data_IF_131604736145
#
_entry.id   IF_131604736145
#
_cell.length_a   1.000
_cell.length_b   1.000
_cell.length_c   1.000
_cell.angle_alpha   90.00
_cell.angle_beta   90.00
_cell.angle_gamma   90.00
#
_symmetry.space_group_name_H-M   'P 1'
#
loop_
_entity.id
_entity.type
_entity.pdbx_description
1 polymer ?
#
# COMPACT_ATOMS: atom_id res chain seq x y z
N UNK A 1 23.01 -2.88 0.77
CA UNK A 1 22.13 -1.53 -0.35
C UNK A 1 21.43 -0.63 0.03
N UNK A 2 22.00 0.53 0.07
CA UNK A 2 20.68 1.41 0.46
C UNK A 2 19.63 1.33 -0.81
N UNK A 3 18.75 0.86 0.13
CA UNK A 3 17.50 0.55 -0.78
C UNK A 3 16.86 2.33 -1.39
N UNK A 4 16.78 2.47 -2.74
CA UNK A 4 15.98 3.78 -2.45
C UNK A 4 14.75 3.20 -3.19
N UNK A 5 14.04 3.91 -1.99
CA UNK A 5 12.32 3.86 -1.36
C UNK A 5 12.21 4.87 -3.12
N UNK A 6 12.42 5.63 -3.41
CA UNK A 6 12.20 7.03 -4.50
C UNK A 6 11.77 5.65 -5.90
N UNK A 7 12.73 5.05 -6.09
CA UNK A 7 12.47 4.25 -7.22
C UNK A 7 11.00 3.32 -6.90
N UNK A 8 11.43 2.99 -6.20
CA UNK A 8 9.85 1.94 -5.81
C UNK A 8 8.57 2.79 -5.33
N UNK A 9 8.87 3.91 -4.86
CA UNK A 9 7.49 4.61 -5.08
C UNK A 9 7.23 4.91 -6.45
N UNK A 10 8.07 5.41 -7.66
CA UNK A 10 8.04 5.99 -9.07
C UNK A 10 7.44 4.37 -9.75
N UNK A 11 8.27 3.60 -9.79
CA UNK A 11 7.94 2.07 -9.98
C UNK A 11 6.35 1.72 -9.76
N UNK A 12 5.80 1.53 -8.74
CA UNK A 12 4.23 1.43 -8.14
C UNK A 12 3.19 2.48 -8.07
N UNK A 13 3.50 3.85 -8.09
CA UNK A 13 2.51 4.58 -8.93
C UNK A 13 2.06 4.58 -9.97
N UNK A 14 3.08 3.88 -10.85
CA UNK A 14 2.86 3.90 -12.72
C UNK A 14 2.12 2.79 -12.39
N UNK A 15 2.37 1.47 -12.07
CA UNK A 15 1.78 0.50 -12.34
C UNK A 15 0.51 0.33 -11.36
N UNK A 16 0.33 1.38 -10.15
CA UNK A 16 -0.94 1.63 -9.54
C UNK A 16 -2.19 2.19 -10.44
N UNK A 17 -1.60 3.23 -11.18
CA UNK A 17 -2.29 3.80 -12.31
C UNK A 17 -3.10 3.50 -13.37
N UNK A 18 -2.23 2.46 -14.26
CA UNK A 18 -2.30 1.84 -15.00
C UNK A 18 -3.73 0.28 -14.44
N UNK A 19 -2.90 0.12 -13.36
CA UNK A 19 -4.09 -1.44 -12.98
C UNK A 19 -5.59 -0.67 -13.07
N UNK A 20 -5.74 0.59 -12.00
CA UNK A 20 -6.82 1.29 -11.79
C UNK A 20 -7.71 2.05 -13.10
N UNK A 21 -6.77 2.89 -13.94
CA UNK A 21 -7.63 2.73 -15.51
C UNK A 21 -7.90 2.07 -16.45
N UNK A 22 -7.47 0.53 -16.31
CA UNK A 22 -7.86 -0.60 -17.13
C UNK A 22 -9.22 -1.34 -15.37
N UNK A 23 -9.55 -0.49 -15.09
CA UNK A 23 -10.71 -0.99 -14.03
C UNK A 23 -10.77 -1.81 -12.80
N UNK A 24 -9.53 -2.05 -12.49
CA UNK A 24 -9.08 -2.95 -11.40
C UNK A 24 -9.64 -2.38 -10.68
N UNK A 25 -9.74 -2.85 -9.52
CA UNK A 25 -10.26 -2.06 -7.78
C UNK A 25 -9.79 -2.86 -6.82
N UNK A 26 -9.40 -2.27 -5.70
CA UNK A 26 -8.60 -3.00 -4.24
C UNK A 26 -9.70 -3.87 -3.74
N UNK A 27 -9.69 -4.90 -3.61
CA UNK A 27 -10.32 -6.41 -3.35
C UNK A 27 -9.55 -7.29 -2.69
N UNK A 28 -10.49 -8.37 -2.12
CA UNK A 28 -9.49 -9.49 -1.32
C UNK A 28 -9.24 -10.10 -1.86
N UNK A 29 -9.23 -10.36 -3.60
CA UNK A 29 -8.58 -11.92 -4.15
C UNK A 29 -8.65 -11.13 -5.78
N UNK A 30 -7.97 -12.28 -6.48
CA UNK A 30 -7.17 -11.92 -7.55
C UNK A 30 -6.26 -10.61 -8.38
N UNK A 31 -6.67 -10.24 -9.25
CA UNK A 31 -6.19 -8.74 -9.59
C UNK A 31 -6.16 -7.69 -8.88
N UNK A 32 -7.51 -7.56 -7.66
CA UNK A 32 -7.42 -6.46 -7.16
C UNK A 32 -6.56 -6.83 -5.60
N UNK A 33 -6.33 -7.80 -5.27
CA UNK A 33 -5.23 -8.16 -4.15
C UNK A 33 -3.90 -7.94 -4.67
N UNK A 34 -3.67 -7.78 -6.00
CA UNK A 34 -2.38 -7.47 -6.43
C UNK A 34 -1.81 -6.02 -6.38
N UNK A 35 -2.92 -4.84 -6.47
CA UNK A 35 -3.81 -3.60 -6.64
C UNK A 35 -3.31 -3.24 -5.25
N UNK A 36 -3.96 -3.52 -4.66
CA UNK A 36 -3.74 -3.53 -2.39
C UNK A 36 -2.22 -3.71 -2.07
N UNK A 37 -0.94 -4.54 -2.61
CA UNK A 37 -0.20 -5.23 -2.25
C UNK A 37 0.85 -4.14 -2.84
N UNK A 38 0.81 -3.68 -4.63
CA UNK A 38 1.57 -2.31 -4.96
C UNK A 38 1.24 -1.04 -4.00
N UNK A 39 -0.15 -0.81 -3.96
CA UNK A 39 -0.37 0.17 -3.12
C UNK A 39 0.42 0.20 -1.64
N UNK A 40 0.09 -0.63 -1.09
CA UNK A 40 0.75 -1.07 0.40
C UNK A 40 2.00 -1.10 0.29
N UNK A 41 3.03 -1.36 -0.54
CA UNK A 41 4.45 -1.46 -0.77
C UNK A 41 4.63 -0.07 -1.00
N UNK A 42 4.36 0.89 -2.17
CA UNK A 42 4.35 1.88 -2.19
C UNK A 42 4.05 2.59 -0.45
N UNK A 43 3.08 2.83 0.01
CA UNK A 43 2.68 3.27 1.29
C UNK A 43 3.89 3.11 2.24
N UNK A 44 4.74 1.63 2.92
CA UNK A 44 5.34 1.41 3.42
C UNK A 44 6.76 2.25 3.24
N UNK A 45 6.97 2.50 1.48
CA UNK A 45 8.50 3.13 1.47
C UNK A 45 8.36 4.67 1.43
N UNK A 46 6.83 5.24 1.58
CA UNK A 46 6.84 6.64 1.36
C UNK A 46 6.66 6.71 2.98
N UNK A 47 6.51 5.73 3.85
CA UNK A 47 6.53 5.95 5.61
C UNK A 47 8.39 6.25 5.99
N UNK A 48 8.81 5.30 5.01
CA UNK A 48 10.45 4.97 5.28
C UNK A 48 11.17 6.40 5.16
N UNK A 49 10.57 7.02 4.20
CA UNK A 49 11.01 8.46 3.86
C UNK A 49 10.75 9.72 4.79
N UNK A 50 9.49 9.06 5.78
CA UNK A 50 8.89 10.23 6.43
C UNK A 50 7.71 10.63 5.78
N UNK A 51 7.23 10.44 4.48
CA UNK A 51 6.44 11.30 4.32
C UNK A 51 4.61 10.76 4.99
N UNK A 52 3.96 11.76 5.12
CA UNK A 52 2.23 11.76 5.45
C UNK A 52 2.30 10.93 4.59
N UNK A 53 1.75 9.75 4.18
CA UNK A 53 0.93 9.01 3.50
C UNK A 53 -1.11 9.56 3.99
N UNK A 54 -1.07 10.17 4.52
CA UNK A 54 -2.44 10.90 4.97
C UNK A 54 -2.98 11.90 4.46
N UNK A 55 -1.59 12.50 3.13
CA UNK A 55 -2.05 13.91 2.59
C UNK A 55 -2.50 13.91 1.49
N UNK A 56 -3.46 14.40 0.98
CA UNK A 56 -4.52 13.84 0.06
C UNK A 56 -3.18 14.74 -1.60
N UNK A 57 -2.88 16.04 -1.61
CA UNK A 57 -2.28 16.16 -2.28
C UNK A 57 -1.08 15.66 -2.81
N UNK A 58 0.14 14.98 -1.78
CA UNK A 58 1.02 13.76 -1.90
C UNK A 58 -0.09 13.01 -3.18
N UNK A 59 -1.03 12.57 -2.89
CA UNK A 59 -1.35 11.86 -4.01
C UNK A 59 -1.67 12.15 -5.53
N UNK A 60 -1.96 13.21 -5.62
CA UNK A 60 -2.57 14.53 -6.31
C UNK A 60 -1.70 14.61 -7.52
N UNK A 61 -0.62 15.38 -6.53
CA UNK A 61 0.47 15.53 -7.17
C UNK A 61 1.35 14.53 -7.71
N UNK A 62 1.77 13.07 -7.34
CA UNK A 62 1.99 11.66 -7.60
C UNK A 62 1.59 10.71 -9.00
N UNK A 63 0.31 11.41 -8.79
CA UNK A 63 -1.00 10.89 -10.03
C UNK A 63 -0.73 11.97 -11.27
N UNK A 64 -0.97 13.05 -10.60
CA UNK A 64 -0.61 13.91 -12.04
C UNK A 64 0.74 13.97 -12.58
N UNK A 65 1.84 13.45 -12.12
CA UNK A 65 3.03 13.29 -12.50
C UNK A 65 2.84 12.01 -13.35
N UNK A 66 2.09 11.09 -13.07
CA UNK A 66 2.31 9.87 -14.19
C UNK A 66 1.27 10.24 -15.45
N UNK A 67 0.42 11.00 -14.87
CA UNK A 67 -0.95 11.21 -16.11
C UNK A 67 -0.33 12.41 -17.00
N UNK A 68 0.92 13.01 -16.99
CA UNK A 68 1.64 14.07 -17.60
C UNK A 68 2.45 13.62 -18.78
N UNK A 69 2.90 12.20 -18.44
CA UNK A 69 3.89 11.90 -19.09
C UNK A 69 3.13 11.06 -20.32
N UNK A 70 2.17 10.52 -19.89
CA UNK A 70 0.97 9.40 -20.77
C UNK A 70 -0.30 9.48 -21.24
N UNK A 71 -0.72 10.88 -21.08
CA UNK A 71 -1.69 11.68 -21.51
C UNK A 71 -1.97 11.53 -22.77
N UNK A 72 -1.31 11.90 -23.26
CA UNK A 72 -1.50 11.84 -25.00
C UNK A 72 -1.73 10.53 -26.01
N UNK A 73 -0.92 9.23 -25.07
CA UNK A 73 -0.92 7.95 -25.66
C UNK A 73 -2.79 7.17 -24.71
N UNK A 74 -2.57 7.39 -23.69
CA UNK A 74 -3.51 7.08 -22.65
C UNK A 74 -4.93 8.10 -22.36
N UNK A 75 -5.91 8.21 -22.89
CA UNK A 75 -6.97 9.10 -22.42
C UNK A 75 -7.33 8.88 -21.18
N UNK A 76 -8.03 7.49 -21.10
CA UNK A 76 -8.85 7.05 -19.89
C UNK A 76 -8.34 7.94 -18.76
N UNK A 77 -6.44 7.51 -18.83
CA UNK A 77 -5.93 7.61 -17.90
C UNK A 77 -6.18 9.14 -17.14
N UNK A 78 -6.44 9.72 -17.80
CA UNK A 78 -6.78 11.33 -17.57
C UNK A 78 -8.05 11.32 -17.25
N UNK A 79 -8.92 10.71 -17.87
CA UNK A 79 -10.36 10.98 -16.95
C UNK A 79 -10.56 9.86 -15.83
N UNK A 80 -9.54 9.38 -15.81
CA UNK A 80 -9.55 8.27 -13.54
C UNK A 80 -8.78 8.95 -13.16
N UNK A 81 -8.06 10.19 -13.26
CA UNK A 81 -7.15 10.90 -11.99
C UNK A 81 -7.68 11.08 -10.91
N UNK A 82 -9.20 11.42 -10.75
CA UNK A 82 -9.92 11.90 -9.50
C UNK A 82 -10.09 10.64 -9.01
N UNK A 83 -10.41 9.30 -10.01
CA UNK A 83 -10.53 8.13 -9.39
C UNK A 83 -9.71 7.76 -8.21
N UNK A 84 -8.43 7.44 -9.46
CA UNK A 84 -7.25 7.11 -8.51
C UNK A 84 -6.68 7.38 -7.56
N UNK A 85 -7.08 8.45 -6.79
CA UNK A 85 -6.51 9.38 -6.00
C UNK A 85 -7.84 9.48 -4.78
N UNK A 86 -9.05 9.21 -4.97
CA UNK A 86 -9.81 8.71 -4.30
C UNK A 86 -9.95 7.19 -3.42
N UNK A 87 -9.51 6.35 -4.38
CA UNK A 87 -9.03 4.98 -4.18
C UNK A 87 -7.73 4.74 -3.30
N UNK A 88 -6.47 5.34 -3.49
CA UNK A 88 -5.21 5.79 -2.82
C UNK A 88 -5.93 6.24 -1.65
N UNK A 89 -6.38 6.80 -1.69
CA UNK A 89 -6.83 7.18 0.18
C UNK A 89 -7.63 6.83 0.78
N UNK A 90 -8.29 6.29 0.30
CA UNK A 90 -9.43 5.15 0.99
C UNK A 90 -8.47 4.18 1.61
N UNK A 91 -7.53 3.66 0.04
CA UNK A 91 -6.46 1.77 1.04
C UNK A 91 -5.41 2.78 1.94
N UNK A 92 -5.30 4.24 1.47
CA UNK A 92 -4.12 4.25 2.72
C UNK A 92 -4.42 4.67 4.19
N UNK A 93 -6.05 5.25 4.00
CA UNK A 93 -6.44 5.43 5.54
C UNK A 93 -6.60 3.82 6.46
N UNK A 94 -7.01 3.10 5.52
CA UNK A 94 -6.93 1.50 5.26
C UNK A 94 -5.74 0.83 6.41
N UNK A 95 -4.86 1.15 5.30
CA UNK A 95 -3.16 0.93 5.87
C UNK A 95 -2.84 1.36 6.73
N UNK A 96 -2.70 2.89 7.30
CA UNK A 96 -2.57 2.91 8.43
C UNK A 96 -3.51 2.88 9.62
N UNK A 97 -4.72 2.22 9.60
CA UNK A 97 -5.14 1.91 10.62
C UNK A 97 -4.81 0.45 10.62
N UNK A 98 -4.55 -0.25 10.26
CA UNK A 98 -3.75 -1.76 10.29
C UNK A 98 -2.50 -1.58 10.57
N UNK A 99 -1.45 -0.52 10.24
CA UNK A 99 -0.45 -0.35 11.03
C UNK A 99 -0.60 -0.34 12.12
N UNK A 100 -1.24 0.08 12.57
CA UNK A 100 -1.13 0.87 14.40
C UNK A 100 -2.11 -0.20 15.23
N UNK A 101 -2.36 -1.23 14.64
CA UNK A 101 -3.03 -2.13 15.00
C UNK A 101 -1.79 -3.29 15.08
N UNK A 102 -1.01 -2.93 14.22
CA UNK A 102 -0.34 -4.37 13.99
C UNK A 102 0.82 -3.81 15.22
N UNK A 103 1.57 -2.63 15.35
CA UNK A 103 2.49 -1.95 16.36
C UNK A 103 1.66 -2.47 17.63
N UNK A 104 0.43 -2.02 18.07
CA UNK A 104 0.01 -2.58 19.34
C UNK A 104 0.14 -4.26 19.47
N UNK A 105 0.35 -4.93 18.64
CA UNK A 105 -0.12 -6.55 18.97
C UNK A 105 1.50 -6.58 19.02
N UNK A 106 2.10 -6.20 18.19
CA UNK A 106 3.81 -6.33 18.10
C UNK A 106 4.12 -5.87 20.16
N UNK A 107 4.04 -4.57 20.06
CA UNK A 107 4.15 -4.37 21.32
C UNK A 107 4.09 -5.42 22.79
N UNK A 108 2.77 -5.82 22.61
CA UNK A 108 2.45 -6.40 23.36
C UNK A 108 3.10 -8.45 23.56
N UNK A 109 3.58 -8.17 22.92
CA UNK A 109 3.57 -9.91 22.70
C UNK A 109 5.54 -9.50 22.71
N UNK A 110 6.53 -8.17 22.68
CA UNK A 110 8.07 -8.46 22.93
C UNK A 110 8.08 -7.49 24.60
N UNK A 111 7.13 -7.42 24.73
CA UNK A 111 7.25 -7.32 26.26
C UNK A 111 7.30 -8.35 27.49
N UNK A 112 8.23 -7.90 27.94
CA UNK A 112 8.66 -8.96 28.49
C UNK A 112 9.22 -10.87 27.92
N UNK A 113 9.77 -10.67 26.80
CA UNK A 113 10.39 -11.99 25.57
C UNK A 113 12.09 -11.52 26.05
N UNK A 114 12.89 -12.75 26.12
CA UNK A 114 13.92 -12.34 26.59
C UNK A 114 14.45 -12.99 25.09
N UNK A 115 13.80 -14.59 24.45
CA UNK A 115 14.51 -14.86 23.46
C UNK A 115 13.24 -15.75 22.31
N UNK A 116 13.45 -15.18 21.50
CA UNK A 116 12.11 -15.02 20.46
C UNK A 116 12.32 -16.07 19.59
N UNK A 117 11.44 -16.64 20.05
CA UNK A 117 11.13 -18.28 19.08
C UNK A 117 10.46 -17.67 17.37
N UNK A 118 11.43 -18.24 16.49
CA UNK A 118 11.33 -18.18 15.27
C UNK A 118 9.73 -18.39 14.25
N UNK A 119 9.38 -19.34 15.66
CA UNK A 119 7.96 -19.83 15.10
C UNK A 119 6.89 -18.86 15.06
N UNK A 120 6.77 -18.35 16.70
CA UNK A 120 6.63 -16.97 16.86
C UNK A 120 6.44 -15.86 16.31
N UNK A 121 7.38 -15.67 15.77
CA UNK A 121 7.68 -14.50 14.82
C UNK A 121 6.70 -14.56 13.48
N UNK A 122 7.12 -15.90 12.96
CA UNK A 122 6.09 -15.83 11.97
C UNK A 122 4.79 -16.44 12.01
N UNK A 123 4.56 -16.98 13.51
CA UNK A 123 2.65 -16.48 13.49
C UNK A 123 2.08 -15.33 13.79
N UNK A 124 3.16 -14.63 14.24
CA UNK A 124 2.71 -12.83 14.55
C UNK A 124 2.76 -12.48 12.69
N UNK A 125 3.77 -12.63 12.41
CA UNK A 125 4.08 -11.94 10.91
C UNK A 125 2.76 -12.73 10.05
N UNK A 126 2.14 -13.51 10.35
CA UNK A 126 0.99 -14.16 9.45
C UNK A 126 -0.05 -13.55 10.26
N UNK A 127 -0.04 -13.21 11.65
CA UNK A 127 -1.14 -12.59 11.85
C UNK A 127 -1.54 -11.36 11.89
N UNK A 128 -0.34 -11.08 11.66
CA UNK A 128 -0.35 -8.87 11.79
C UNK A 128 0.14 -9.02 10.63
N UNK A 129 0.36 -9.43 9.45
CA UNK A 129 -0.61 -9.78 7.58
C UNK A 129 -1.99 -9.92 7.96
N UNK A 130 -2.48 -10.71 7.99
CA UNK A 130 -3.97 -11.20 8.70
C UNK A 130 -4.88 -10.51 9.52
N UNK A 131 -4.34 -9.50 10.53
CA UNK A 131 -4.85 -7.95 10.76
C UNK A 131 -5.18 -7.22 10.19
N UNK A 132 -3.86 -7.32 9.08
CA UNK A 132 -3.62 -6.26 7.83
C UNK A 132 -5.03 -6.93 6.96
N UNK A 133 -5.60 -8.00 7.03
CA UNK A 133 -6.59 -8.77 6.30
C UNK A 133 -7.85 -9.30 7.12
N UNK A 134 -8.80 -8.40 6.50
CA UNK A 134 -9.90 -8.64 7.14
C UNK A 134 -10.58 -9.83 5.65
N UNK A 135 -10.08 -10.82 5.89
CA UNK A 135 -10.22 -11.88 4.12
C UNK A 135 -10.00 -13.03 5.02
N UNK A 136 -10.53 -14.04 5.64
CA UNK A 136 -10.58 -14.85 5.21
C UNK A 136 -10.88 -15.55 3.98
N UNK A 137 -9.30 -16.48 3.52
CA UNK A 137 -8.96 -17.72 3.04
C UNK A 137 -7.36 -16.82 2.31
N UNK A 138 -6.59 -18.36 3.30
CA UNK A 138 -5.38 -18.88 2.85
C UNK A 138 -5.74 -19.99 1.96
N UNK A 139 -5.99 -20.67 1.00
CA UNK A 139 -6.04 -21.71 0.70
C UNK A 139 -6.43 -21.47 -0.91
#
# INVERSE_FOLDING_TARGET
MKKNHRYIIADHIKAICFLISDGVRPMGKQQGYILRRLMRRMFSSSLSLGIDILNKKFYVDLVKSVVSVYEEVYVDLKNDQGLMVDLLMVEAVKYSKAIERGNKEWSKIFEGVQDIDYAKIFLIFIRLTVCLWNCRMIF
#
